data_IF_549213841851
#
_entry.id   IF_549213841851
#
_cell.length_a   1.000
_cell.length_b   1.000
_cell.length_c   1.000
_cell.angle_alpha   90.00
_cell.angle_beta   90.00
_cell.angle_gamma   90.00
#
_symmetry.space_group_name_H-M   'P 1'
#
loop_
_entity.id
_entity.type
_entity.pdbx_description
1 polymer ?
#
# COMPACT_ATOMS: atom_id res chain seq x y z
N UNK A 1 -5.36 12.98 -9.04
CA UNK A 1 -4.60 12.15 -9.78
C UNK A 1 -3.23 12.28 -9.85
N UNK A 2 -2.41 11.60 -9.80
CA UNK A 2 -0.65 11.64 -9.60
C UNK A 2 0.05 10.76 -11.34
N UNK A 3 1.29 11.51 -11.17
CA UNK A 3 1.64 11.43 -12.60
C UNK A 3 2.89 10.14 -12.60
N UNK A 4 2.86 9.66 -11.12
CA UNK A 4 4.44 8.11 -11.30
C UNK A 4 3.81 7.52 -11.63
N UNK A 5 4.38 6.64 -11.33
CA UNK A 5 4.05 4.82 -11.65
C UNK A 5 4.80 4.30 -10.33
N UNK A 6 4.65 3.17 -10.15
CA UNK A 6 5.15 1.91 -8.94
C UNK A 6 6.48 1.72 -9.11
N UNK A 7 7.25 2.04 -8.41
CA UNK A 7 8.91 1.12 -8.37
C UNK A 7 9.05 0.01 -9.11
N UNK A 8 7.76 -1.12 -8.32
CA UNK A 8 8.10 -2.18 -8.49
C UNK A 8 8.56 -2.95 -10.12
N UNK A 9 8.11 -2.28 -10.97
CA UNK A 9 8.51 -2.49 -11.87
C UNK A 9 8.73 -1.61 -13.17
N UNK A 10 9.52 -2.35 -14.00
CA UNK A 10 9.81 -0.54 -15.14
C UNK A 10 8.49 0.02 -16.16
N UNK A 11 8.59 1.18 -16.30
CA UNK A 11 7.62 2.07 -16.83
C UNK A 11 8.13 2.40 -18.06
N UNK A 12 9.36 1.76 -18.96
CA UNK A 12 10.08 2.30 -20.15
C UNK A 12 9.68 1.38 -21.03
N UNK A 13 9.56 2.01 -22.27
CA UNK A 13 9.21 0.60 -22.88
C UNK A 13 7.83 0.45 -23.50
N UNK A 14 6.99 1.13 -22.72
CA UNK A 14 5.73 0.10 -22.76
C UNK A 14 5.25 -0.20 -23.94
N UNK A 15 4.43 -1.58 -24.10
CA UNK A 15 4.12 -1.68 -25.27
C UNK A 15 2.73 -2.37 -25.03
N UNK A 16 1.72 -1.31 -25.46
CA UNK A 16 0.57 -1.73 -24.83
C UNK A 16 -0.39 -2.60 -26.22
N UNK A 17 -1.23 -3.54 -26.20
CA UNK A 17 -2.44 -3.79 -26.83
C UNK A 17 -3.82 -4.00 -26.59
N UNK A 18 -4.72 -3.66 -27.52
CA UNK A 18 -6.05 -4.11 -27.03
C UNK A 18 -6.25 -5.23 -27.68
N UNK A 19 -7.07 -5.74 -26.55
CA UNK A 19 -8.09 -7.33 -26.54
C UNK A 19 -9.32 -6.78 -26.59
N UNK A 20 -9.96 -7.42 -28.02
CA UNK A 20 -11.26 -6.51 -28.28
C UNK A 20 -12.11 -8.03 -27.70
N UNK A 21 -13.18 -7.16 -27.12
CA UNK A 21 -14.33 -7.97 -26.58
C UNK A 21 -14.05 -9.38 -25.84
N UNK A 22 -13.08 -9.00 -25.29
CA UNK A 22 -12.62 -10.04 -24.15
C UNK A 22 -13.37 -11.39 -23.66
N UNK A 23 -12.97 -12.59 -23.84
CA UNK A 23 -14.02 -13.33 -23.96
C UNK A 23 -13.69 -14.41 -22.50
N UNK A 24 -13.31 -14.01 -21.39
CA UNK A 24 -12.91 -14.83 -20.29
C UNK A 24 -11.86 -15.31 -20.09
N UNK A 25 -10.79 -15.74 -21.00
CA UNK A 25 -9.64 -16.68 -21.25
C UNK A 25 -8.81 -16.66 -20.68
N UNK A 26 -7.40 -17.33 -20.58
CA UNK A 26 -6.10 -16.67 -20.16
C UNK A 26 -5.65 -15.68 -21.32
N UNK A 27 -4.79 -14.53 -20.93
CA UNK A 27 -4.04 -13.63 -21.69
C UNK A 27 -3.36 -14.32 -21.84
N UNK A 28 -2.47 -14.66 -23.12
CA UNK A 28 -1.55 -14.75 -23.18
C UNK A 28 -0.34 -13.11 -23.21
N UNK A 29 0.38 -12.59 -22.78
CA UNK A 29 0.77 -11.22 -22.41
C UNK A 29 2.21 -11.44 -24.09
N UNK A 30 3.16 -12.64 -23.14
CA UNK A 30 4.27 -12.71 -23.76
C UNK A 30 4.79 -14.00 -24.40
N UNK A 31 4.34 -14.38 -25.18
CA UNK A 31 4.02 -16.01 -26.16
C UNK A 31 5.72 -16.79 -26.16
N UNK A 32 6.04 -15.33 -26.27
CA UNK A 32 7.90 -15.99 -26.81
C UNK A 32 8.71 -16.10 -25.27
N UNK A 33 7.81 -15.56 -24.00
CA UNK A 33 8.42 -15.70 -22.65
C UNK A 33 7.53 -16.75 -21.56
N UNK A 34 6.38 -17.09 -22.59
CA UNK A 34 5.53 -17.87 -21.77
C UNK A 34 4.43 -16.81 -20.25
N UNK A 35 4.72 -15.45 -20.62
CA UNK A 35 4.29 -14.97 -20.07
C UNK A 35 3.14 -14.80 -19.96
N UNK A 36 1.50 -14.93 -19.07
CA UNK A 36 0.42 -15.44 -19.35
C UNK A 36 -0.32 -14.58 -18.10
N UNK A 37 -1.32 -14.30 -18.28
CA UNK A 37 -1.98 -13.19 -17.60
C UNK A 37 -3.28 -14.54 -17.06
N UNK A 38 -3.03 -15.40 -16.23
CA UNK A 38 -3.98 -16.15 -15.86
C UNK A 38 -4.94 -15.94 -14.94
N UNK A 39 -6.69 -16.63 -15.87
CA UNK A 39 -7.64 -16.49 -15.20
C UNK A 39 -8.14 -16.86 -13.87
N UNK A 40 -6.94 -17.93 -13.06
CA UNK A 40 -7.03 -18.53 -12.20
C UNK A 40 -6.28 -17.86 -11.28
N UNK A 41 -5.40 -17.13 -11.11
CA UNK A 41 -4.76 -16.41 -10.76
C UNK A 41 -5.10 -15.25 -9.77
N UNK A 42 -5.85 -14.02 -11.39
CA UNK A 42 -6.65 -13.26 -11.34
C UNK A 42 -7.82 -13.32 -11.17
N UNK A 43 -9.11 -13.96 -10.95
CA UNK A 43 -10.25 -14.36 -11.71
C UNK A 43 -11.03 -12.57 -11.30
N UNK A 44 -10.74 -12.13 -10.73
CA UNK A 44 -11.59 -10.43 -11.00
C UNK A 44 -11.62 -10.32 -12.80
N UNK A 45 -10.24 -10.54 -13.75
CA UNK A 45 -10.06 -10.03 -15.23
C UNK A 45 -11.39 -10.59 -15.67
N UNK A 46 -12.65 -11.37 -15.01
CA UNK A 46 -13.75 -11.75 -15.56
C UNK A 46 -14.95 -11.09 -15.29
N UNK A 47 -14.84 -10.52 -14.81
CA UNK A 47 -15.45 -9.65 -14.09
C UNK A 47 -15.68 -8.15 -16.04
N UNK A 48 -14.93 -8.12 -16.43
CA UNK A 48 -14.74 -7.72 -18.30
C UNK A 48 -14.92 -8.52 -19.24
N UNK A 49 -15.46 -9.87 -18.83
CA UNK A 49 -16.23 -10.60 -20.46
C UNK A 49 -16.97 -9.20 -20.90
N UNK A 50 -16.52 -9.48 -22.84
CA UNK A 50 -17.36 -8.38 -23.25
C UNK A 50 -16.73 -7.25 -23.55
N UNK A 51 -16.04 -6.67 -22.59
CA UNK A 51 -15.49 -5.37 -23.08
C UNK A 51 -13.98 -5.71 -23.25
N UNK A 52 -13.57 -4.11 -23.76
CA UNK A 52 -11.81 -3.90 -24.37
C UNK A 52 -11.25 -4.12 -23.04
N UNK A 53 -10.37 -4.85 -23.03
CA UNK A 53 -9.21 -4.96 -22.16
C UNK A 53 -7.92 -4.04 -23.26
N UNK A 54 -7.34 -3.34 -22.07
CA UNK A 54 -5.75 -2.51 -22.80
C UNK A 54 -4.82 -3.68 -21.55
N UNK A 55 -3.91 -4.24 -22.28
CA UNK A 55 -2.71 -4.86 -21.48
C UNK A 55 -1.18 -4.70 -21.78
N UNK A 56 -0.78 -5.00 -21.08
CA UNK A 56 1.08 -5.06 -21.68
C UNK A 56 1.74 -6.37 -22.23
N UNK A 57 3.03 -6.31 -22.82
CA UNK A 57 3.26 -7.71 -22.43
C UNK A 57 3.82 -8.22 -21.21
N UNK A 58 3.29 -8.13 -20.46
CA UNK A 58 3.62 -8.21 -18.99
C UNK A 58 5.21 -8.12 -18.18
N UNK A 59 6.21 -7.30 -19.14
CA UNK A 59 7.26 -6.86 -18.87
C UNK A 59 7.88 -5.77 -18.28
N UNK A 60 6.57 -4.86 -18.65
CA UNK A 60 6.40 -3.45 -17.84
C UNK A 60 4.78 -3.47 -16.97
N UNK A 61 4.76 -2.21 -16.13
CA UNK A 61 3.83 -1.79 -15.89
C UNK A 61 3.16 -1.27 -17.37
N UNK A 62 2.03 -1.15 -17.54
CA UNK A 62 0.95 -0.60 -18.24
C UNK A 62 0.36 1.17 -17.64
N UNK A 63 0.77 1.43 -16.34
CA UNK A 63 0.80 2.83 -15.96
C UNK A 63 -0.57 3.12 -16.25
N UNK A 64 -1.49 2.70 -16.05
CA UNK A 64 -3.28 2.98 -15.78
C UNK A 64 -2.98 4.10 -14.92
N UNK A 65 -2.56 3.75 -13.91
CA UNK A 65 -2.68 3.83 -12.59
C UNK A 65 -1.52 4.90 -12.51
N UNK A 66 -1.60 6.10 -12.40
CA UNK A 66 -2.79 6.93 -12.34
C UNK A 66 -2.87 7.75 -13.77
N UNK A 67 -2.49 7.24 -14.74
CA UNK A 67 -2.85 8.40 -16.15
C UNK A 67 -4.07 7.78 -16.75
N UNK A 68 -4.90 6.99 -15.95
CA UNK A 68 -6.37 6.91 -16.70
C UNK A 68 -7.03 7.89 -16.05
N UNK A 69 -6.66 8.61 -14.55
CA UNK A 69 -7.49 9.64 -13.97
C UNK A 69 -6.83 10.62 -14.45
N UNK A 70 -5.63 10.72 -14.70
CA UNK A 70 -5.33 12.08 -15.40
C UNK A 70 -6.15 12.69 -16.89
N UNK A 71 -6.36 11.13 -17.59
CA UNK A 71 -7.20 11.40 -18.94
C UNK A 71 -8.53 11.70 -18.61
N UNK A 72 -9.13 11.20 -17.47
CA UNK A 72 -10.74 11.23 -17.06
C UNK A 72 -10.64 12.77 -17.05
N UNK A 73 -9.66 13.62 -15.84
CA UNK A 73 -9.85 15.16 -15.01
C UNK A 73 -9.52 15.35 -16.48
N UNK A 74 -8.80 15.36 -17.83
CA UNK A 74 -8.69 16.14 -18.75
C UNK A 74 -9.85 16.53 -19.59
N UNK A 75 -10.39 15.24 -19.68
CA UNK A 75 -11.26 14.73 -20.45
C UNK A 75 -13.19 15.72 -20.13
N UNK A 76 -12.85 15.39 -18.93
CA UNK A 76 -14.27 15.96 -18.04
C UNK A 76 -14.10 17.84 -18.18
N UNK A 77 -13.02 18.22 -18.13
CA UNK A 77 -12.24 19.52 -18.32
C UNK A 77 -12.96 20.11 -19.48
N UNK A 78 -12.30 19.66 -20.82
CA UNK A 78 -12.55 19.97 -21.99
C UNK A 78 -14.00 19.48 -22.33
N UNK A 79 -14.80 19.09 -21.88
CA UNK A 79 -16.35 18.54 -22.36
C UNK A 79 -16.99 19.67 -21.51
N UNK A 80 -16.75 20.42 -20.31
CA UNK A 80 -17.38 21.20 -19.36
C UNK A 80 -17.24 22.80 -20.20
N UNK A 81 -15.71 23.20 -21.12
CA UNK A 81 -15.57 24.07 -21.35
C UNK A 81 -16.06 23.67 -23.21
N UNK A 82 -16.15 22.64 -23.59
CA UNK A 82 -17.47 23.22 -24.86
C UNK A 82 -18.84 22.73 -24.72
N UNK A 83 -19.43 22.68 -23.43
CA UNK A 83 -20.88 22.79 -22.74
C UNK A 83 -20.73 23.80 -21.73
N UNK A 84 -20.65 25.20 -21.94
CA UNK A 84 -21.00 25.96 -21.43
C UNK A 84 -22.42 26.39 -20.56
N UNK A 85 -23.36 25.86 -21.01
CA UNK A 85 -24.80 25.41 -20.18
C UNK A 85 -24.88 24.77 -19.53
N UNK A 86 -23.58 23.63 -18.98
CA UNK A 86 -23.00 22.92 -17.15
C UNK A 86 -23.02 23.90 -16.29
N UNK A 87 -23.35 24.57 -15.59
CA UNK A 87 -23.13 25.12 -14.19
C UNK A 87 -22.20 24.62 -13.66
N UNK A 88 -21.82 25.31 -13.06
CA UNK A 88 -20.31 24.93 -11.96
C UNK A 88 -19.38 26.23 -11.36
N UNK A 89 -19.31 25.32 -10.48
CA UNK A 89 -18.43 26.56 -9.30
C UNK A 89 -16.81 26.56 -10.39
N UNK A 90 -15.89 26.90 -9.44
CA UNK A 90 -14.44 27.22 -9.62
C UNK A 90 -14.23 26.16 -9.55
N UNK A 91 -13.12 25.27 -10.24
CA UNK A 91 -12.51 24.02 -10.74
C UNK A 91 -11.71 24.08 -10.59
N UNK A 92 -10.51 23.37 -10.24
CA UNK A 92 -9.06 23.64 -9.99
C UNK A 92 -8.62 22.01 -10.01
N UNK A 93 -7.73 21.72 -10.67
CA UNK A 93 -6.30 20.44 -11.00
C UNK A 93 -5.50 20.95 -10.75
N UNK A 94 -5.05 19.48 -10.10
CA UNK A 94 -3.70 19.47 -9.13
C UNK A 94 -3.30 18.08 -9.89
N UNK A 95 -1.98 17.74 -9.92
CA UNK A 95 -1.40 16.31 -10.57
C UNK A 95 -0.28 16.36 -9.50
N UNK A 96 -0.07 15.86 -9.05
CA UNK A 96 1.13 14.93 -7.96
C UNK A 96 2.20 14.43 -8.74
N UNK A 97 3.25 14.70 -8.14
CA UNK A 97 3.68 13.37 -8.44
C UNK A 97 4.62 12.68 -6.57
N UNK A 98 5.22 11.40 -7.10
CA UNK A 98 5.80 10.95 -5.82
C UNK A 98 4.25 10.47 -4.92
N UNK A 99 3.04 9.50 -5.19
CA UNK A 99 2.05 9.29 -4.64
C UNK A 99 2.50 7.79 -4.10
N UNK A 100 3.64 7.11 -5.12
CA UNK A 100 3.79 5.87 -5.16
C UNK A 100 4.91 5.85 -3.67
N UNK A 101 5.75 6.31 -3.26
CA UNK A 101 6.35 6.11 -2.90
C UNK A 101 5.54 6.97 -0.99
N UNK A 102 4.77 7.42 -1.22
CA UNK A 102 3.67 8.15 0.36
C UNK A 102 4.30 9.30 -0.10
N UNK A 103 5.17 10.17 -1.31
CA UNK A 103 5.50 11.53 -0.53
C UNK A 103 4.65 12.84 -1.19
N UNK A 104 3.55 12.20 -2.30
CA UNK A 104 2.73 13.36 -3.31
C UNK A 104 2.12 14.21 -2.24
N UNK A 105 1.88 14.38 -0.99
CA UNK A 105 1.04 15.54 -0.51
C UNK A 105 1.78 16.21 0.45
N UNK A 106 3.44 16.33 0.34
CA UNK A 106 4.18 16.60 1.70
C UNK A 106 4.58 17.97 1.39
N UNK A 107 4.74 18.16 -0.44
CA UNK A 107 5.17 19.72 -0.79
C UNK A 107 3.49 20.79 -1.22
N UNK A 108 2.47 19.78 -0.71
CA UNK A 108 0.89 20.60 -1.86
C UNK A 108 0.74 21.63 -0.59
N UNK A 109 0.31 22.96 -1.46
CA UNK A 109 0.27 23.93 -0.73
C UNK A 109 -1.40 23.82 -0.86
N UNK A 110 -1.93 23.40 -0.09
CA UNK A 110 -3.71 23.04 0.33
C UNK A 110 -4.19 24.41 0.26
N UNK A 111 -3.58 25.69 0.88
CA UNK A 111 -4.06 27.12 0.97
C UNK A 111 -4.25 27.67 -0.61
N UNK A 112 -3.39 27.83 -1.11
CA UNK A 112 -2.88 28.19 -2.37
C UNK A 112 -3.39 27.72 -3.57
N UNK A 113 -3.76 26.19 -2.96
CA UNK A 113 -4.47 25.44 -4.08
C UNK A 113 -6.34 26.01 -3.63
N UNK A 114 -6.58 26.07 -2.53
CA UNK A 114 -7.62 26.71 -2.34
C UNK A 114 -8.84 26.33 -3.20
N UNK A 115 -9.25 25.26 -2.51
CA UNK A 115 -10.38 24.52 -2.91
C UNK A 115 -11.09 23.82 -1.78
N UNK A 116 -12.53 23.72 -1.51
CA UNK A 116 -13.07 23.48 -0.47
C UNK A 116 -13.44 22.23 -0.23
N UNK A 117 -13.75 21.33 -1.53
CA UNK A 117 -13.60 19.57 -2.07
C UNK A 117 -12.94 19.51 -2.82
N UNK A 118 -12.86 18.58 -2.50
CA UNK A 118 -11.86 18.09 -3.44
C UNK A 118 -11.85 16.30 -3.14
N UNK A 119 -11.72 15.77 -5.33
CA UNK A 119 -11.90 14.53 -5.06
C UNK A 119 -11.06 13.77 -5.85
N UNK A 120 -10.13 13.08 -5.42
CA UNK A 120 -9.39 12.45 -5.91
C UNK A 120 -9.05 11.27 -6.81
N UNK A 121 -8.78 11.17 -7.98
CA UNK A 121 -9.24 10.37 -9.25
C UNK A 121 -8.11 9.45 -9.04
N UNK A 122 -8.13 8.40 -8.97
CA UNK A 122 -6.97 7.30 -8.92
C UNK A 122 -8.06 5.65 -8.75
N UNK A 123 -6.99 4.78 -8.76
CA UNK A 123 -7.36 3.32 -9.37
C UNK A 123 -8.52 3.22 -8.58
N UNK A 124 -9.38 2.23 -9.29
CA UNK A 124 -10.63 1.14 -8.91
C UNK A 124 -11.59 1.01 -10.12
N UNK A 125 -13.02 0.49 -9.80
CA UNK A 125 -13.53 0.20 -10.58
C UNK A 125 -14.90 1.16 -11.33
N UNK A 126 -15.28 1.21 -12.47
CA UNK A 126 -16.17 2.08 -12.92
C UNK A 126 -17.60 2.39 -11.75
N UNK A 127 -17.11 3.91 -11.53
CA UNK A 127 -18.43 4.22 -11.06
C UNK A 127 -18.18 4.16 -9.19
N UNK A 128 -17.13 3.01 -8.63
CA UNK A 128 -16.76 3.29 -7.00
C UNK A 128 -16.46 5.02 -6.83
N UNK A 129 -16.79 5.08 -5.14
CA UNK A 129 -16.95 6.05 -4.87
C UNK A 129 -16.31 6.11 -3.14
N UNK A 130 -15.19 5.78 -3.04
CA UNK A 130 -14.64 5.97 -1.38
C UNK A 130 -14.33 7.29 -0.76
N UNK A 131 -15.23 7.49 0.34
CA UNK A 131 -15.43 8.70 1.14
C UNK A 131 -14.61 8.21 2.61
N UNK A 132 -14.28 7.18 3.24
CA UNK A 132 -13.19 6.62 4.22
C UNK A 132 -12.15 6.03 3.64
N UNK A 133 -11.11 5.70 4.56
CA UNK A 133 -10.16 5.10 4.03
C UNK A 133 -9.37 4.49 5.76
N UNK A 134 -8.46 3.92 5.47
CA UNK A 134 -7.82 3.29 6.95
C UNK A 134 -6.88 4.61 8.04
N UNK A 135 -7.46 4.19 9.10
CA UNK A 135 -6.11 5.19 9.84
C UNK A 135 -5.15 4.46 10.08
N UNK A 136 -3.96 5.03 9.80
CA UNK A 136 -2.44 4.27 9.19
C UNK A 136 -1.09 4.86 9.83
N UNK A 137 -0.65 3.66 10.36
CA UNK A 137 0.51 4.02 10.99
C UNK A 137 1.97 3.13 10.22
N UNK A 138 3.23 3.32 10.71
CA UNK A 138 4.60 2.43 10.53
C UNK A 138 5.04 2.37 12.26
N UNK A 139 5.28 1.04 12.10
CA UNK A 139 6.01 0.99 13.31
C UNK A 139 7.17 0.10 13.37
N UNK A 140 8.30 0.19 13.58
CA UNK A 140 9.90 -0.16 13.32
C UNK A 140 9.93 -0.69 14.78
N UNK A 141 10.39 -1.92 14.92
CA UNK A 141 10.76 -2.21 16.21
C UNK A 141 12.94 -3.05 16.15
N UNK A 142 13.33 -2.18 16.78
CA UNK A 142 15.00 -2.61 16.43
C UNK A 142 15.20 -3.90 17.81
N UNK A 143 15.46 -4.96 17.60
CA UNK A 143 16.02 -5.66 18.85
C UNK A 143 17.36 -6.07 18.35
N UNK A 144 18.38 -5.55 19.55
CA UNK A 144 19.52 -5.73 19.97
C UNK A 144 19.83 -7.21 20.40
N UNK A 145 20.77 -7.86 19.96
CA UNK A 145 21.43 -9.23 20.27
C UNK A 145 22.92 -8.94 21.07
N UNK A 146 23.46 -10.04 20.96
CA UNK A 146 24.94 -10.25 21.81
C UNK A 146 25.35 -11.69 20.96
N UNK A 147 26.26 -11.55 20.14
CA UNK A 147 26.42 -12.10 19.20
C UNK A 147 28.14 -13.01 20.00
N UNK A 148 27.80 -14.69 20.22
CA UNK A 148 29.14 -15.10 20.56
C UNK A 148 29.43 -16.53 20.15
N UNK A 149 30.83 -16.81 20.34
CA UNK A 149 30.89 -18.42 19.55
C UNK A 149 30.10 -19.07 19.82
N UNK A 150 29.58 -20.07 19.39
CA UNK A 150 28.65 -21.12 19.49
C UNK A 150 29.00 -21.77 19.98
N UNK A 151 30.19 -22.54 20.37
CA UNK A 151 31.24 -23.32 21.55
C UNK A 151 30.72 -22.81 22.71
N UNK A 152 30.57 -21.81 22.88
CA UNK A 152 30.65 -20.15 24.07
C UNK A 152 29.47 -19.64 24.43
N UNK A 153 28.28 -20.08 23.45
CA UNK A 153 27.61 -19.19 23.93
C UNK A 153 26.56 -19.65 24.64
N UNK A 154 26.59 -20.65 25.33
CA UNK A 154 25.72 -20.86 26.49
C UNK A 154 25.67 -19.87 27.79
N UNK A 155 24.44 -19.37 28.23
CA UNK A 155 24.01 -18.26 29.12
C UNK A 155 24.71 -16.99 28.76
N UNK A 156 25.30 -16.82 27.30
CA UNK A 156 25.69 -15.60 26.69
C UNK A 156 25.22 -14.83 25.76
N UNK A 157 24.96 -15.59 24.60
CA UNK A 157 24.56 -15.03 23.39
C UNK A 157 22.55 -15.12 23.43
N UNK A 158 22.64 -13.73 23.06
CA UNK A 158 21.52 -13.32 22.68
C UNK A 158 20.96 -13.11 21.51
N UNK A 159 20.46 -14.54 20.93
CA UNK A 159 20.04 -13.95 19.26
C UNK A 159 18.69 -12.75 19.14
N UNK A 160 18.83 -11.86 18.39
CA UNK A 160 17.72 -10.94 17.83
C UNK A 160 17.28 -11.30 16.99
N UNK A 161 17.51 -12.48 16.11
CA UNK A 161 16.94 -12.67 15.30
C UNK A 161 15.57 -13.56 16.35
N UNK A 162 15.63 -14.40 17.01
CA UNK A 162 14.58 -15.48 17.89
C UNK A 162 14.17 -14.51 18.60
N UNK A 163 14.63 -13.44 19.46
CA UNK A 163 13.47 -12.56 20.11
C UNK A 163 12.56 -11.53 18.98
N UNK A 164 13.03 -11.00 17.98
CA UNK A 164 11.96 -10.90 16.63
C UNK A 164 11.28 -12.13 16.36
N UNK A 165 11.46 -12.97 16.31
CA UNK A 165 10.62 -14.51 16.02
C UNK A 165 9.38 -14.35 17.26
N UNK A 166 9.78 -14.65 18.46
CA UNK A 166 8.98 -14.12 19.36
C UNK A 166 8.15 -13.37 19.72
N UNK A 167 8.65 -11.72 19.28
CA UNK A 167 7.82 -10.90 19.24
C UNK A 167 6.17 -10.79 18.16
N UNK A 168 7.23 -11.40 16.97
CA UNK A 168 6.46 -11.34 15.67
C UNK A 168 4.86 -12.39 16.17
N UNK A 169 5.15 -13.33 16.61
CA UNK A 169 3.90 -14.73 17.08
C UNK A 169 3.56 -14.23 18.24
N UNK A 170 3.53 -13.26 19.20
CA UNK A 170 3.00 -12.68 20.12
C UNK A 170 1.32 -11.98 20.06
N UNK A 171 1.48 -11.28 18.27
CA UNK A 171 0.77 -10.46 17.87
C UNK A 171 -0.48 -11.07 17.35
N UNK A 172 -1.87 -10.84 17.35
CA UNK A 172 -2.88 -11.79 16.85
C UNK A 172 -2.66 -12.53 15.36
N UNK A 173 -2.60 -13.83 15.20
CA UNK A 173 -2.48 -14.60 14.23
C UNK A 173 -3.32 -14.15 12.84
N UNK A 174 -4.66 -13.63 13.04
CA UNK A 174 -5.44 -13.98 12.41
C UNK A 174 -5.58 -12.46 12.10
N UNK A 175 -5.11 -11.47 12.49
CA UNK A 175 -5.35 -9.75 11.88
C UNK A 175 -4.12 -9.30 11.45
N UNK A 176 -4.09 -9.82 10.50
CA UNK A 176 -3.01 -9.58 8.62
C UNK A 176 -4.39 -9.45 7.85
N UNK A 177 -3.45 -8.78 6.78
CA UNK A 177 -4.21 -8.28 5.28
C UNK A 177 -4.89 -9.62 4.85
N UNK A 178 -4.44 -11.13 4.79
CA UNK A 178 -4.59 -12.08 4.44
C UNK A 178 -5.87 -13.12 4.94
N UNK A 179 -6.32 -12.25 5.90
CA UNK A 179 -6.82 -12.93 7.02
C UNK A 179 -8.52 -11.82 7.69
N UNK A 180 -8.12 -10.64 6.64
CA UNK A 180 -9.00 -9.47 7.08
C UNK A 180 -10.21 -9.55 5.90
N UNK A 181 -11.20 -8.75 6.18
CA UNK A 181 -12.12 -7.73 5.35
C UNK A 181 -12.61 -7.08 6.20
N UNK A 182 -13.03 -6.15 4.68
CA UNK A 182 -13.96 -4.90 4.83
C UNK A 182 -13.74 -3.66 6.13
N UNK A 183 -13.90 -3.58 6.98
CA UNK A 183 -13.61 -2.77 7.82
C UNK A 183 -12.40 -3.45 9.09
N UNK A 184 -12.43 -4.27 9.04
CA UNK A 184 -11.36 -5.01 10.17
C UNK A 184 -10.27 -4.33 10.18
N UNK A 185 -9.26 -4.07 10.82
CA UNK A 185 -8.28 -3.61 10.82
C UNK A 185 -7.18 -4.62 10.92
N UNK A 186 -5.66 -4.46 10.76
CA UNK A 186 -4.77 -5.52 10.77
C UNK A 186 -3.24 -4.65 11.32
N UNK A 187 -2.32 -5.87 11.58
CA UNK A 187 -0.88 -5.52 11.45
C UNK A 187 -0.06 -6.73 10.48
N UNK A 188 0.50 -5.87 9.56
CA UNK A 188 1.05 -6.35 8.51
C UNK A 188 2.72 -6.32 8.49
N UNK A 189 3.62 -7.33 8.75
CA UNK A 189 4.88 -7.52 8.38
C UNK A 189 5.32 -6.88 7.39
N UNK A 190 6.16 -6.46 7.06
CA UNK A 190 6.37 -5.88 6.00
C UNK A 190 7.55 -5.86 5.35
N UNK A 191 8.21 -6.11 6.67
CA UNK A 191 10.07 -6.33 6.33
C UNK A 191 10.57 -6.91 7.63
N UNK A 192 11.12 -7.58 7.60
CA UNK A 192 12.25 -8.25 8.77
C UNK A 192 13.59 -8.65 8.14
N UNK A 193 14.51 -7.80 8.61
CA UNK A 193 16.18 -7.69 7.97
C UNK A 193 16.96 -7.48 9.34
N UNK A 194 17.79 -8.54 9.28
CA UNK A 194 18.45 -8.85 10.80
C UNK A 194 19.64 -10.05 10.69
N UNK A 195 20.50 -9.79 11.63
CA UNK A 195 21.84 -10.74 12.32
C UNK A 195 21.23 -11.08 13.72
N UNK A 196 22.21 -11.99 13.93
CA UNK A 196 22.46 -12.34 15.74
C UNK A 196 22.59 -10.99 16.58
N UNK A 197 23.30 -9.96 15.75
CA UNK A 197 23.49 -8.74 16.88
C UNK A 197 22.26 -7.81 16.76
N UNK A 198 21.96 -7.26 15.53
CA UNK A 198 20.50 -6.76 15.41
C UNK A 198 19.41 -7.35 14.62
N UNK A 199 18.41 -7.14 14.58
CA UNK A 199 17.12 -7.22 13.78
C UNK A 199 15.87 -6.47 13.56
N UNK A 200 15.46 -6.05 12.81
CA UNK A 200 14.55 -4.76 12.70
C UNK A 200 13.20 -5.68 11.89
N UNK A 201 12.18 -5.27 12.78
CA UNK A 201 10.87 -5.78 11.95
C UNK A 201 9.98 -4.45 11.63
N UNK A 202 9.61 -4.17 10.53
CA UNK A 202 8.37 -3.29 10.48
C UNK A 202 7.18 -3.62 9.88
N UNK A 203 6.31 -2.73 10.57
CA UNK A 203 4.96 -3.21 10.54
C UNK A 203 4.54 -1.99 9.89
N UNK A 204 3.36 -2.04 9.36
CA UNK A 204 2.22 -1.23 8.59
C UNK A 204 1.09 -1.59 9.54
N UNK A 205 0.74 -0.93 10.35
CA UNK A 205 -0.81 -0.86 10.95
C UNK A 205 -2.10 0.11 10.76
N UNK A 206 -2.98 -0.99 10.12
CA UNK A 206 -4.24 -0.32 9.47
C UNK A 206 -5.76 -0.51 10.30
N UNK A 207 -6.15 0.54 11.10
CA UNK A 207 -7.61 0.14 11.48
C UNK A 207 -8.96 1.24 10.76
N UNK A 208 -9.80 0.99 9.97
CA UNK A 208 -10.78 2.02 10.08
C UNK A 208 -11.29 2.85 11.43
N UNK A 209 -11.92 2.19 12.39
CA UNK A 209 -12.00 2.82 13.70
C UNK A 209 -10.72 3.04 14.30
N UNK A 210 -10.94 4.84 15.16
CA UNK A 210 -9.52 6.07 15.99
C UNK A 210 -8.97 4.91 17.29
N UNK A 211 -10.64 4.28 17.58
CA UNK A 211 -9.99 4.08 18.95
C UNK A 211 -9.44 2.04 19.29
N UNK A 212 -9.70 1.61 17.87
CA UNK A 212 -8.96 0.56 17.62
C UNK A 212 -7.63 0.48 17.13
N UNK A 213 -7.52 1.53 16.17
CA UNK A 213 -6.03 2.27 15.65
C UNK A 213 -4.63 2.71 17.15
N UNK A 214 -5.59 3.25 17.90
CA UNK A 214 -5.11 3.68 19.08
C UNK A 214 -4.49 2.21 19.53
N UNK A 215 -5.45 1.80 19.95
CA UNK A 215 -5.59 0.00 20.97
C UNK A 215 -4.24 -0.44 20.36
N UNK A 216 -4.44 -0.60 18.30
CA UNK A 216 -2.89 -1.42 17.91
C UNK A 216 -1.86 -0.66 18.32
N UNK A 217 -1.92 0.37 18.66
CA UNK A 217 -0.24 0.81 18.52
C UNK A 217 0.10 0.54 20.17
N UNK A 218 -1.11 0.60 21.24
CA UNK A 218 -0.56 0.39 22.38
C UNK A 218 -0.31 -1.06 22.55
N UNK A 219 -0.30 -1.66 22.03
CA UNK A 219 -0.15 -3.21 21.87
C UNK A 219 1.23 -3.47 21.37
N UNK A 220 1.80 -2.59 20.67
CA UNK A 220 3.49 -2.82 20.40
C UNK A 220 4.25 -2.57 21.02
N UNK A 221 3.66 -1.60 21.90
CA UNK A 221 4.35 -0.82 23.36
C UNK A 221 4.47 -2.11 24.10
N UNK A 222 3.07 -2.85 24.38
CA UNK A 222 2.75 -3.65 25.45
C UNK A 222 3.88 -5.10 24.96
N UNK A 223 3.67 -5.28 24.15
CA UNK A 223 4.75 -6.37 23.90
C UNK A 223 6.33 -5.99 24.03
N UNK A 224 7.01 -5.11 23.73
CA UNK A 224 7.73 -4.13 23.68
C UNK A 224 8.46 -4.11 24.76
N UNK A 225 7.57 -3.78 26.17
CA UNK A 225 7.86 -3.66 27.43
C UNK A 225 7.94 -5.08 27.78
N UNK A 226 6.97 -6.51 27.31
CA UNK A 226 6.80 -7.50 27.76
C UNK A 226 8.24 -8.12 27.16
N UNK A 227 9.14 -8.30 26.12
CA UNK A 227 10.52 -8.68 25.67
C UNK A 227 11.52 -7.83 26.29
N UNK A 228 11.87 -6.46 27.04
CA UNK A 228 12.08 -5.66 27.52
C UNK A 228 12.24 -6.78 28.84
N UNK A 229 11.46 -7.57 29.75
CA UNK A 229 10.92 -8.21 30.85
C UNK A 229 12.01 -9.21 30.77
N UNK A 230 12.27 -10.11 30.17
CA UNK A 230 12.56 -11.00 29.52
C UNK A 230 14.37 -10.82 29.24
N UNK A 231 14.59 -9.99 28.34
CA UNK A 231 15.77 -9.25 27.66
C UNK A 231 16.13 -8.09 27.65
N UNK A 232 16.46 -7.53 29.29
CA UNK A 232 16.26 -6.37 29.45
C UNK A 232 17.30 -5.32 28.38
N UNK A 233 16.57 -4.04 27.90
CA UNK A 233 17.02 -3.14 27.04
C UNK A 233 17.05 -3.77 25.47
N UNK A 234 16.56 -4.92 25.54
CA UNK A 234 16.70 -5.64 23.85
C UNK A 234 16.00 -4.88 23.06
N UNK A 235 14.84 -4.65 22.86
CA UNK A 235 13.76 -4.15 22.40
C UNK A 235 13.53 -2.79 22.33
N UNK A 236 13.62 -2.11 21.36
CA UNK A 236 13.03 -0.58 21.06
C UNK A 236 12.05 -0.25 20.00
N UNK A 237 10.91 0.74 20.12
CA UNK A 237 10.01 0.82 19.05
C UNK A 237 10.14 2.40 18.62
N UNK A 238 9.77 2.21 17.61
CA UNK A 238 9.34 3.71 16.95
C UNK A 238 7.85 3.75 16.42
N UNK A 239 6.84 4.22 16.76
CA UNK A 239 5.51 4.28 16.11
C UNK A 239 5.50 6.08 14.94
N UNK A 240 5.28 6.07 13.67
CA UNK A 240 5.03 7.61 13.07
C UNK A 240 3.85 6.99 12.17
N UNK A 241 2.23 7.60 12.97
CA UNK A 241 1.37 7.91 12.08
C UNK A 241 1.63 8.19 10.87
N UNK A 242 0.94 8.23 9.83
CA UNK A 242 0.94 8.44 8.55
C UNK A 242 -0.18 9.26 8.20
N UNK A 243 -1.39 8.77 8.04
CA UNK A 243 -2.54 9.30 8.07
C UNK A 243 -3.87 8.66 8.47
N UNK A 244 -5.14 9.58 8.58
CA UNK A 244 -6.18 9.46 9.71
C UNK A 244 -7.90 8.78 8.27
N UNK A 245 -8.26 8.28 9.33
CA UNK A 245 -9.20 8.58 7.79
C UNK A 245 -10.20 9.29 7.36
N UNK A 246 -10.64 10.20 6.30
CA UNK A 246 -10.90 10.86 6.03
C UNK A 246 -12.92 11.40 6.29
N UNK A 247 -13.21 10.24 7.29
CA UNK A 247 -14.58 10.16 7.18
C UNK A 247 -14.86 10.77 8.64
N UNK A 248 -13.52 11.22 9.48
CA UNK A 248 -13.66 11.90 10.92
C UNK A 248 -13.49 13.65 10.38
#
# INVERSE_FOLDING_TARGET
AHLDTSPDLSGRHVTPRIIKNYDGNDIPLCPEENIILRTEDFPEVKKYIGQDLIVTNGKTLLGADDKAGIAEIISAMEYLIQHPEIKHGKIRVAFTPDEEIGQGPHKFDVKKFGAEWAYTLDGGEIGELEYENFNAAIAKILFKGRNVHPGYAKHKMINSLRIANQYAIMLPRWETPEHTEGYEGFYHLISCEGTVEQTTLTYIIRDHDRDRFERRKKEFEHLVRKINKEFPNCASLEIKDQYYNMRE
#
